data_IF_606493949326
#
_entry.id   IF_606493949326
#
_cell.length_a   1.000
_cell.length_b   1.000
_cell.length_c   1.000
_cell.angle_alpha   90.00
_cell.angle_beta   90.00
_cell.angle_gamma   90.00
#
_symmetry.space_group_name_H-M   'P 1'
#
loop_
_entity.id
_entity.type
_entity.pdbx_description
1 polymer ?
#
# COMPACT_ATOMS: atom_id res chain seq x y z
N UNK A 1 -13.71 -26.16 16.89
CA UNK A 1 -13.09 -25.45 17.09
C UNK A 1 -12.87 -24.17 15.73
N UNK A 2 -14.39 -23.36 15.75
CA UNK A 2 -14.72 -22.72 14.79
C UNK A 2 -13.96 -21.56 13.55
N UNK A 3 -13.54 -22.31 12.40
CA UNK A 3 -13.00 -21.36 11.29
C UNK A 3 -14.00 -20.78 10.57
N UNK A 4 -13.92 -19.37 10.37
CA UNK A 4 -14.25 -18.51 9.48
C UNK A 4 -14.32 -16.95 9.57
N UNK A 5 -13.64 -16.18 9.46
CA UNK A 5 -14.05 -15.94 8.12
C UNK A 5 -13.16 -15.87 6.44
N UNK A 6 -13.27 -16.45 5.78
CA UNK A 6 -12.92 -16.28 4.38
C UNK A 6 -14.08 -15.43 4.05
N UNK A 7 -14.01 -13.96 3.03
CA UNK A 7 -14.17 -13.39 2.07
C UNK A 7 -13.40 -12.74 0.99
N UNK A 8 -13.47 -13.44 -0.18
CA UNK A 8 -12.99 -13.23 -1.67
C UNK A 8 -12.33 -14.42 -2.22
N UNK A 9 -11.22 -15.37 -1.46
CA UNK A 9 -10.34 -16.03 -2.19
C UNK A 9 -10.44 -17.59 -1.74
N UNK A 10 -10.75 -17.84 -0.83
CA UNK A 10 -10.41 -19.15 -0.24
C UNK A 10 -9.44 -19.71 0.86
N UNK A 11 -9.04 -18.27 0.99
CA UNK A 11 -7.29 -18.26 1.35
C UNK A 11 -7.54 -17.77 3.06
N UNK A 12 -6.61 -18.24 4.13
CA UNK A 12 -6.81 -17.25 5.64
C UNK A 12 -6.24 -16.19 5.56
N UNK A 13 -6.75 -15.13 6.05
CA UNK A 13 -6.03 -13.65 6.18
C UNK A 13 -4.58 -13.69 6.57
N UNK A 14 -4.32 -14.73 7.57
CA UNK A 14 -3.09 -14.72 8.06
C UNK A 14 -2.05 -15.21 7.28
N UNK A 15 -2.72 -16.38 6.31
CA UNK A 15 -1.55 -16.83 5.15
C UNK A 15 -1.50 -16.18 4.20
N UNK A 16 -2.48 -14.90 3.39
CA UNK A 16 -2.48 -14.27 2.64
C UNK A 16 -1.73 -13.02 3.06
N UNK A 17 -1.70 -12.68 4.31
CA UNK A 17 -0.33 -11.86 5.08
C UNK A 17 1.17 -11.97 4.99
N UNK A 18 0.90 -13.70 5.35
CA UNK A 18 2.66 -14.16 5.22
C UNK A 18 2.96 -14.29 3.58
N UNK A 19 1.96 -14.59 2.99
CA UNK A 19 2.33 -15.13 1.55
C UNK A 19 2.86 -13.68 1.07
N UNK A 20 2.48 -12.23 1.48
CA UNK A 20 2.61 -11.44 1.11
C UNK A 20 3.34 -10.46 1.54
N UNK A 21 4.48 -11.45 2.55
CA UNK A 21 5.39 -10.74 3.27
C UNK A 21 6.53 -11.69 2.86
N UNK A 22 7.05 -12.67 1.97
CA UNK A 22 7.39 -13.32 1.63
C UNK A 22 8.52 -13.44 0.48
N UNK A 23 9.17 -12.17 0.88
CA UNK A 23 10.13 -11.49 0.02
C UNK A 23 12.00 -12.40 0.09
N UNK A 24 12.14 -13.28 1.22
CA UNK A 24 12.93 -14.39 1.22
C UNK A 24 12.25 -15.71 0.74
N UNK A 25 12.30 -16.53 1.62
CA UNK A 25 12.07 -18.03 0.89
C UNK A 25 10.47 -18.09 0.55
N UNK A 26 9.82 -18.34 -0.64
CA UNK A 26 8.07 -18.80 -1.11
C UNK A 26 7.46 -19.17 0.21
N UNK A 27 6.82 -18.71 0.41
CA UNK A 27 5.67 -18.77 1.34
C UNK A 27 4.47 -19.99 0.71
N UNK A 28 4.19 -21.04 1.43
CA UNK A 28 3.15 -22.10 0.57
C UNK A 28 1.73 -22.09 1.43
N UNK A 29 0.66 -21.90 0.49
CA UNK A 29 -0.46 -22.32 0.81
C UNK A 29 -0.96 -23.18 0.08
N UNK A 30 -1.24 -24.38 0.90
CA UNK A 30 -1.67 -25.82 -0.23
C UNK A 30 -0.57 -25.99 -1.09
N UNK A 31 -0.73 -26.38 -2.42
CA UNK A 31 0.20 -26.94 -3.26
C UNK A 31 0.88 -26.26 -3.97
N UNK A 32 0.45 -24.62 -3.76
CA UNK A 32 1.33 -23.78 -4.19
C UNK A 32 1.86 -22.28 -3.47
N UNK A 33 3.29 -21.98 -3.82
CA UNK A 33 4.12 -21.14 -3.46
C UNK A 33 4.19 -19.83 -3.98
N UNK A 34 4.21 -18.91 -2.92
CA UNK A 34 4.05 -17.36 -3.41
C UNK A 34 5.15 -16.82 -2.95
N UNK A 35 5.57 -15.55 -3.54
CA UNK A 35 6.80 -14.56 -3.14
C UNK A 35 5.61 -13.51 -2.49
N UNK A 36 6.62 -12.14 -1.93
CA UNK A 36 6.44 -11.01 -1.65
C UNK A 36 5.45 -10.47 -2.62
N UNK A 37 4.45 -9.71 -2.11
CA UNK A 37 3.55 -8.87 -3.94
C UNK A 37 4.13 -7.59 -4.93
N UNK A 38 5.01 -7.31 -3.74
CA UNK A 38 5.97 -6.04 -4.38
C UNK A 38 6.47 -6.64 -5.57
N UNK A 39 6.77 -7.76 -6.09
CA UNK A 39 7.76 -8.18 -7.28
C UNK A 39 6.53 -8.32 -8.53
N UNK A 40 4.89 -7.84 -8.39
CA UNK A 40 4.11 -8.22 -9.21
C UNK A 40 4.16 -6.95 -10.05
N UNK A 41 3.71 -5.58 -10.02
CA UNK A 41 3.40 -4.71 -10.22
C UNK A 41 5.08 -3.67 -9.86
N UNK A 42 4.90 -2.62 -8.69
CA UNK A 42 5.49 -2.33 -7.83
C UNK A 42 5.59 -2.30 -6.09
N UNK A 43 6.00 -1.68 -5.40
CA UNK A 43 5.64 -2.18 -3.74
C UNK A 43 4.50 -1.76 -3.55
N UNK A 44 3.79 -0.87 -3.99
CA UNK A 44 2.39 -0.13 -3.70
C UNK A 44 1.22 -1.06 -4.70
N UNK A 45 1.43 -1.46 -5.75
CA UNK A 45 0.45 -2.44 -6.35
C UNK A 45 -1.01 -1.43 -6.33
N UNK A 46 -0.81 -0.05 -6.42
CA UNK A 46 -1.59 0.99 -6.90
C UNK A 46 -2.26 0.65 -8.27
N UNK A 47 -2.01 -0.34 -8.85
CA UNK A 47 -3.50 -0.66 -9.87
C UNK A 47 -4.18 -1.47 -9.31
N UNK A 48 -4.25 -2.68 -8.21
CA UNK A 48 -4.99 -3.14 -7.79
C UNK A 48 -6.23 -2.52 -7.11
N UNK A 49 -5.99 -0.86 -7.09
CA UNK A 49 -7.48 0.02 -6.45
C UNK A 49 -8.22 0.37 -7.99
N UNK A 50 -7.83 0.33 -8.91
CA UNK A 50 -8.70 0.39 -10.34
C UNK A 50 -10.46 -0.11 -9.74
N UNK A 51 -11.39 1.02 -10.91
CA UNK A 51 -12.73 0.83 -10.13
C UNK A 51 -12.91 1.55 -8.74
N UNK A 52 -11.77 1.86 -8.06
CA UNK A 52 -12.30 3.04 -6.31
C UNK A 52 -12.13 4.39 -6.93
N UNK A 53 -13.61 5.00 -6.67
CA UNK A 53 -13.65 6.32 -7.25
C UNK A 53 -12.67 7.05 -5.84
N UNK A 54 -11.78 7.32 -5.11
CA UNK A 54 -10.68 7.33 -4.50
C UNK A 54 -9.49 6.38 -3.46
N UNK A 55 -8.31 6.65 -4.37
CA UNK A 55 -7.17 6.22 -3.88
C UNK A 55 -6.19 6.86 -3.43
N UNK A 56 -5.58 6.32 -1.81
CA UNK A 56 -4.71 6.69 -0.99
C UNK A 56 -3.51 5.91 -1.09
N UNK A 57 -2.55 6.21 -1.68
CA UNK A 57 -1.05 5.08 -1.91
C UNK A 57 -0.18 5.31 -1.08
N UNK A 58 0.18 4.96 0.23
CA UNK A 58 1.23 5.19 0.96
C UNK A 58 2.38 4.58 0.34
N UNK A 59 3.58 5.25 0.03
CA UNK A 59 4.85 4.41 -0.61
C UNK A 59 5.83 5.07 0.10
N UNK A 60 6.25 3.48 0.95
CA UNK A 60 7.79 3.69 2.14
C UNK A 60 8.75 3.97 1.20
N UNK A 61 9.17 3.71 -0.17
CA UNK A 61 10.13 4.06 -0.74
C UNK A 61 10.26 4.82 -1.80
N UNK A 62 9.46 5.83 -1.56
CA UNK A 62 9.05 6.94 -2.56
C UNK A 62 8.81 7.05 -4.13
N UNK A 63 8.61 5.67 -4.23
CA UNK A 63 7.64 5.08 -5.87
C UNK A 63 9.25 4.42 -6.06
N UNK A 64 9.98 4.90 -5.57
CA UNK A 64 11.35 4.10 -6.42
C UNK A 64 10.81 2.49 -6.56
N UNK A 65 11.06 2.05 -8.07
CA UNK A 65 10.96 0.73 -8.36
C UNK A 65 12.56 -0.07 -8.76
N UNK A 66 13.02 -1.09 -8.51
CA UNK A 66 14.10 -1.96 -9.32
C UNK A 66 14.01 -2.35 -10.46
N UNK A 67 12.43 -2.34 -11.19
CA UNK A 67 12.25 -2.65 -12.58
C UNK A 67 13.15 -1.46 -13.37
N UNK A 68 12.90 -1.83 -14.70
CA UNK A 68 13.27 -0.88 -15.39
C UNK A 68 12.26 0.72 -16.22
N UNK A 69 12.64 1.63 -16.39
CA UNK A 69 11.50 2.83 -16.87
C UNK A 69 10.37 2.19 -17.98
N UNK A 70 10.98 1.48 -18.41
CA UNK A 70 10.05 0.51 -20.17
C UNK A 70 8.85 -0.09 -19.58
N UNK A 71 9.08 -0.80 -18.25
CA UNK A 71 7.98 -2.18 -17.62
C UNK A 71 7.18 -1.76 -17.61
N UNK A 72 6.37 -0.40 -17.62
CA UNK A 72 5.23 0.14 -17.58
C UNK A 72 4.58 0.03 -15.89
N UNK A 73 5.36 -0.75 -14.38
CA UNK A 73 5.12 -1.15 -13.81
C UNK A 73 5.33 0.28 -12.90
N UNK A 74 5.57 1.21 -13.01
CA UNK A 74 6.16 2.41 -11.95
C UNK A 74 5.43 2.61 -11.63
N UNK A 75 5.07 3.42 -10.32
CA UNK A 75 3.65 3.98 -9.18
C UNK A 75 3.41 5.29 -10.10
N UNK A 76 4.16 5.59 -11.17
CA UNK A 76 3.64 7.17 -11.52
C UNK A 76 2.74 6.81 -12.74
N UNK A 77 2.99 5.13 -13.55
CA UNK A 77 2.02 5.08 -14.57
C UNK A 77 1.13 4.45 -13.88
N UNK A 78 1.16 3.45 -12.92
CA UNK A 78 -0.54 3.34 -11.98
C UNK A 78 -0.85 4.19 -11.50
N UNK A 79 -0.81 5.34 -11.33
CA UNK A 79 -1.11 6.73 -10.81
C UNK A 79 -1.87 7.43 -12.01
N UNK A 80 -1.60 7.66 -12.94
CA UNK A 80 -1.77 7.79 -13.92
C UNK A 80 -3.14 6.99 -14.42
N UNK A 81 -3.27 5.59 -14.60
CA UNK A 81 -3.81 4.72 -15.34
C UNK A 81 -5.13 5.16 -14.28
N UNK A 82 -5.43 4.87 -13.24
CA UNK A 82 -6.14 5.27 -12.14
C UNK A 82 -6.74 6.54 -12.31
N UNK A 83 -5.96 7.94 -12.75
CA UNK A 83 -6.70 9.05 -12.88
C UNK A 83 -7.35 9.06 -14.14
N UNK A 84 -7.03 8.11 -15.56
CA UNK A 84 -7.58 8.04 -16.50
C UNK A 84 -8.86 7.15 -16.28
N UNK A 85 -9.16 6.46 -15.30
CA UNK A 85 -10.10 5.54 -15.29
C UNK A 85 -11.69 6.41 -14.47
N UNK A 86 -10.42 7.72 -14.15
CA UNK A 86 -11.33 8.66 -13.19
C UNK A 86 -11.33 8.17 -11.61
N UNK A 87 -10.44 7.74 -10.92
CA UNK A 87 -10.18 7.91 -9.67
C UNK A 87 -9.06 8.93 -9.47
N UNK A 88 -9.92 9.81 -7.99
CA UNK A 88 -8.76 10.74 -7.42
C UNK A 88 -7.76 10.00 -6.73
N UNK A 89 -6.56 10.25 -6.83
CA UNK A 89 -5.63 10.05 -6.29
C UNK A 89 -4.52 10.68 -5.65
N UNK A 90 -4.55 10.77 -4.30
CA UNK A 90 -3.65 11.05 -3.27
C UNK A 90 -2.61 10.14 -3.34
N UNK A 91 -1.54 10.72 -2.67
CA UNK A 91 0.12 9.69 -2.57
C UNK A 91 0.49 10.46 -1.22
N UNK A 92 1.45 9.70 -0.38
CA UNK A 92 2.09 10.09 0.61
C UNK A 92 3.24 9.20 0.57
N UNK A 93 4.46 9.84 0.53
CA UNK A 93 6.17 9.64 0.61
C UNK A 93 6.38 9.85 1.90
N UNK A 94 7.60 9.43 2.44
CA UNK A 94 8.21 9.56 3.21
C UNK A 94 9.34 11.10 3.08
N UNK A 95 8.69 12.32 4.00
CA UNK A 95 9.60 13.40 3.79
C UNK A 95 11.24 13.33 3.95
N UNK A 96 11.83 14.37 3.58
CA UNK A 96 12.86 14.29 3.14
C UNK A 96 13.86 13.44 4.45
N UNK A 97 13.59 14.57 5.86
CA UNK A 97 13.89 14.29 6.69
C UNK A 97 13.84 12.96 7.27
N UNK A 98 13.09 12.00 7.12
CA UNK A 98 12.46 11.35 7.43
C UNK A 98 12.87 9.58 6.52
N UNK A 99 13.12 9.93 5.21
CA UNK A 99 13.64 8.96 4.16
C UNK A 99 14.84 8.38 4.73
N UNK A 100 15.59 8.42 5.62
CA UNK A 100 16.59 7.77 6.22
C UNK A 100 16.17 6.22 7.21
N UNK A 101 15.15 6.62 7.39
CA UNK A 101 14.34 5.43 7.90
C UNK A 101 13.78 4.55 7.75
N UNK A 102 13.90 4.76 6.13
CA UNK A 102 13.02 3.74 5.40
C UNK A 102 14.35 3.26 4.06
N UNK A 103 13.90 2.38 2.92
CA UNK A 103 14.77 2.22 2.67
C UNK A 103 15.73 1.23 2.93
N UNK A 104 16.79 0.87 2.71
CA UNK A 104 17.89 0.27 3.42
C UNK A 104 17.90 -0.12 4.46
N UNK A 105 17.35 0.86 5.29
CA UNK A 105 17.14 0.73 6.53
C UNK A 105 15.65 -0.06 7.21
N UNK A 106 14.89 -0.63 6.04
CA UNK A 106 13.69 -0.63 6.74
C UNK A 106 13.42 -1.95 7.66
N UNK A 107 14.29 -2.86 7.34
CA UNK A 107 14.69 -3.67 8.14
C UNK A 107 15.00 -3.91 9.48
N UNK A 108 15.74 -2.37 9.79
CA UNK A 108 16.24 -2.35 10.93
C UNK A 108 14.94 -1.81 12.06
N UNK A 109 15.20 -3.06 12.85
CA UNK A 109 13.81 -3.17 14.21
C UNK A 109 14.12 -2.10 15.27
N UNK A 110 15.33 -1.10 15.35
CA UNK A 110 15.52 -0.57 16.26
C UNK A 110 15.38 1.10 15.98
N UNK A 111 14.59 1.44 14.25
CA UNK A 111 14.21 2.52 13.87
C UNK A 111 12.37 2.45 14.11
N UNK A 112 12.12 1.60 14.02
CA UNK A 112 10.34 1.45 13.99
C UNK A 112 9.76 2.17 15.05
N UNK A 113 10.25 2.84 16.47
CA UNK A 113 9.46 3.70 16.83
C UNK A 113 9.80 4.81 16.73
N UNK A 114 10.73 5.06 15.17
CA UNK A 114 10.87 6.54 15.43
C UNK A 114 10.03 6.46 14.07
N UNK A 115 10.36 6.20 13.25
CA UNK A 115 9.47 5.87 12.00
C UNK A 115 7.98 5.44 11.65
N UNK A 116 7.22 5.01 13.46
CA UNK A 116 5.83 5.00 13.56
C UNK A 116 5.49 6.73 13.98
N UNK A 117 6.22 7.30 14.59
CA UNK A 117 6.30 8.52 14.96
C UNK A 117 5.93 9.52 13.25
N UNK A 118 7.24 9.78 12.90
CA UNK A 118 7.39 10.46 11.65
C UNK A 118 6.04 9.81 11.18
N UNK A 119 5.69 8.70 10.61
CA UNK A 119 4.15 8.54 9.68
C UNK A 119 2.79 9.03 10.30
N UNK A 120 2.84 8.73 11.48
CA UNK A 120 1.97 9.70 12.20
C UNK A 120 1.75 10.99 12.71
N UNK A 121 3.10 12.00 12.39
CA UNK A 121 3.22 13.35 12.48
C UNK A 121 2.99 13.62 11.15
N UNK A 122 3.36 13.37 10.44
CA UNK A 122 3.11 13.26 8.46
C UNK A 122 1.90 13.20 8.15
N UNK A 123 1.48 11.71 8.76
CA UNK A 123 -0.26 11.53 8.37
C UNK A 123 -1.31 12.95 9.03
N UNK A 124 -1.23 13.42 10.11
CA UNK A 124 -1.90 14.19 11.04
C UNK A 124 -2.00 15.95 10.35
N UNK A 125 -0.48 15.90 9.92
CA UNK A 125 -0.45 17.17 9.17
C UNK A 125 -0.94 17.42 7.41
N UNK A 126 -1.04 16.19 7.04
CA UNK A 126 -1.80 15.93 5.69
C UNK A 126 -3.26 15.42 5.64
N UNK A 127 -3.45 15.54 6.86
CA UNK A 127 -5.08 15.08 7.09
C UNK A 127 -6.11 15.84 6.69
N UNK A 128 -6.29 16.97 6.73
CA UNK A 128 -6.86 17.83 5.81
C UNK A 128 -6.65 18.32 4.68
N UNK A 129 -5.86 18.60 4.08
CA UNK A 129 -5.57 18.17 2.79
C UNK A 129 -6.03 17.23 1.87
N UNK A 130 -6.01 16.15 2.74
CA UNK A 130 -5.86 14.64 2.14
C UNK A 130 -7.53 14.44 1.81
N UNK A 131 -8.12 14.61 3.13
CA UNK A 131 -9.09 15.10 3.39
C UNK A 131 -10.11 15.76 2.06
N UNK A 132 -9.79 16.97 1.81
CA UNK A 132 -10.28 17.76 0.89
C UNK A 132 -11.70 19.19 1.87
N UNK A 133 -12.43 19.13 0.83
CA UNK A 133 -13.56 19.96 1.79
C UNK A 133 -14.16 19.36 2.45
N UNK A 134 -14.23 17.93 2.80
CA UNK A 134 -14.93 17.32 3.17
C UNK A 134 -14.51 15.46 3.82
N UNK A 135 -14.19 15.61 4.77
CA UNK A 135 -13.45 14.84 5.89
C UNK A 135 -13.60 13.83 6.34
N UNK A 136 -15.22 14.37 6.82
CA UNK A 136 -16.33 12.94 7.05
C UNK A 136 -16.61 12.01 6.11
N UNK A 137 -16.45 12.40 5.09
CA UNK A 137 -17.05 11.78 3.33
C UNK A 137 -15.77 10.47 3.05
N UNK A 138 -14.42 10.65 3.67
CA UNK A 138 -13.44 9.26 3.23
C UNK A 138 -13.56 8.53 4.03
N UNK A 139 -14.14 8.43 5.67
CA UNK A 139 -14.18 7.25 6.36
C UNK A 139 -15.51 6.79 6.49
N UNK A 140 -16.35 7.35 5.60
CA UNK A 140 -17.98 7.21 5.80
C UNK A 140 -18.05 6.00 5.04
N UNK A 141 -17.99 5.02 5.73
CA UNK A 141 -18.64 3.13 5.25
C UNK A 141 -20.03 2.97 5.24
N UNK A 142 -21.01 4.69 4.87
CA UNK A 142 -22.01 4.34 4.08
C UNK A 142 -22.30 5.12 3.24
N UNK A 143 -21.49 5.23 2.50
CA UNK A 143 -21.41 6.05 1.06
C UNK A 143 -20.50 5.18 -0.16
N UNK A 144 -21.46 4.36 -1.08
CA UNK A 144 -20.84 3.61 -1.99
C UNK A 144 -19.49 3.96 -2.94
N UNK A 145 -19.03 5.09 -2.47
CA UNK A 145 -17.35 5.60 -3.01
C UNK A 145 -16.88 4.80 -2.30
N UNK A 146 -16.39 3.83 -3.43
CA UNK A 146 -15.16 2.53 -2.96
C UNK A 146 -14.04 3.39 -2.71
N UNK A 147 -13.42 3.93 -1.14
CA UNK A 147 -12.13 4.32 -1.10
C UNK A 147 -11.08 3.23 -0.56
N UNK A 148 -10.11 3.12 -1.09
CA UNK A 148 -8.96 2.25 -0.35
C UNK A 148 -7.60 2.72 -0.36
N UNK A 149 -7.07 2.51 0.92
CA UNK A 149 -5.72 2.29 1.26
C UNK A 149 -4.75 1.33 0.99
N UNK A 150 -3.57 1.60 -0.02
CA UNK A 150 -2.62 0.75 -0.40
C UNK A 150 -1.90 1.25 -0.18
N UNK A 151 -1.27 0.24 1.17
CA UNK A 151 0.17 -0.03 1.73
C UNK A 151 0.24 -0.77 2.07
N UNK A 152 1.99 -1.08 1.36
CA UNK A 152 2.66 -2.61 1.25
C UNK A 152 3.48 -2.90 2.74
N UNK A 153 3.69 -3.62 3.22
CA UNK A 153 4.18 -3.83 4.73
C UNK A 153 5.11 -4.72 4.04
N UNK A 154 6.30 -3.98 4.75
CA UNK A 154 7.60 -4.46 4.62
C UNK A 154 7.90 -4.66 6.05
#
# INVERSE_FOLDING_TARGET
>A
MARRAATGCGVELTDAVAASCASGLPYRIDDIRYIDGGYRSNAENADLAAGYGRVLVVSPFGGKSLTPLPSGVHLATQIAELRAEGSTVGTIFPEERSEHLFGVHAMNLSLRPLAARAGYEQGTASADYLAGSRPAEWWSFSTPCRSVVLIMPQ
#
